data_IF_902466538993
#
_entry.id   IF_902466538993
#
_cell.length_a   1.000
_cell.length_b   1.000
_cell.length_c   1.000
_cell.angle_alpha   90.00
_cell.angle_beta   90.00
_cell.angle_gamma   90.00
#
_symmetry.space_group_name_H-M   'P 1'
#
loop_
_entity.id
_entity.type
_entity.pdbx_description
1 polymer ?
#
# COMPACT_ATOMS: atom_id res chain seq x y z
N UNK A 1 -12.51 16.62 -2.87
CA UNK A 1 -13.40 15.38 -2.86
C UNK A 1 -13.07 14.82 -4.11
N UNK A 2 -14.11 16.07 -5.02
CA UNK A 2 -14.78 15.49 -6.36
C UNK A 2 -13.41 14.96 -7.20
N UNK A 3 -12.63 16.18 -7.71
CA UNK A 3 -11.72 16.47 -8.04
C UNK A 3 -10.65 15.21 -8.27
N UNK A 4 -10.53 14.05 -6.99
CA UNK A 4 -9.24 13.32 -6.58
C UNK A 4 -9.57 12.61 -7.41
N UNK A 5 -10.66 11.68 -6.86
CA UNK A 5 -11.38 10.61 -7.16
C UNK A 5 -11.74 10.36 -8.72
N UNK A 6 -12.44 11.79 -9.16
CA UNK A 6 -12.10 11.72 -10.71
C UNK A 6 -10.92 11.58 -11.43
N UNK A 7 -9.81 12.07 -10.99
CA UNK A 7 -8.24 11.63 -11.72
C UNK A 7 -8.36 10.39 -11.45
N UNK A 8 -8.38 10.14 -10.23
CA UNK A 8 -8.05 8.61 -10.02
C UNK A 8 -8.20 7.44 -11.21
N UNK A 9 -9.88 8.21 -10.94
CA UNK A 9 -10.35 6.90 -11.67
C UNK A 9 -10.09 6.81 -13.43
N UNK A 10 -9.88 8.29 -13.95
CA UNK A 10 -9.60 7.91 -15.30
C UNK A 10 -8.28 7.89 -15.59
N UNK A 11 -7.17 7.88 -14.76
CA UNK A 11 -6.03 7.33 -14.74
C UNK A 11 -5.32 6.25 -14.74
N UNK A 12 -6.43 5.96 -14.05
CA UNK A 12 -6.54 3.93 -13.61
C UNK A 12 -6.07 3.33 -14.45
N UNK A 13 -6.32 3.26 -15.69
CA UNK A 13 -5.83 2.64 -17.11
C UNK A 13 -4.47 2.83 -17.58
N UNK A 14 -4.09 4.29 -17.15
CA UNK A 14 -2.59 4.56 -17.69
C UNK A 14 -1.46 4.42 -16.43
N UNK A 15 -1.82 4.15 -15.10
CA UNK A 15 -0.98 3.82 -14.14
C UNK A 15 -1.46 2.27 -13.42
N UNK A 16 0.00 2.05 -12.67
CA UNK A 16 0.06 1.07 -11.96
C UNK A 16 0.50 1.19 -10.54
N UNK A 17 0.32 0.36 -9.36
CA UNK A 17 0.43 0.81 -7.97
C UNK A 17 0.44 2.70 -7.59
N UNK A 18 1.38 3.00 -6.11
CA UNK A 18 1.32 3.87 -5.54
C UNK A 18 2.71 3.90 -5.42
N UNK A 19 3.07 4.86 -5.23
CA UNK A 19 4.50 5.32 -4.76
C UNK A 19 4.15 5.84 -3.31
N UNK A 20 5.33 4.82 -2.34
CA UNK A 20 5.32 4.95 -0.66
C UNK A 20 4.81 6.48 -0.43
N UNK A 21 5.99 7.36 -0.58
CA UNK A 21 5.98 8.67 -0.08
C UNK A 21 4.59 9.49 -0.29
N UNK A 22 4.19 8.63 -1.28
CA UNK A 22 2.32 9.83 -1.60
C UNK A 22 1.80 8.78 -1.06
N UNK A 23 1.22 9.57 0.21
CA UNK A 23 -0.29 8.18 0.58
C UNK A 23 -1.39 8.68 0.45
N UNK A 24 -1.68 7.28 -0.12
CA UNK A 24 -3.37 7.20 -0.53
C UNK A 24 -4.22 6.34 0.25
N UNK A 25 -5.49 7.32 0.31
CA UNK A 25 -6.40 7.02 1.44
C UNK A 25 -7.80 5.85 0.36
N UNK A 26 -7.62 5.87 -0.76
CA UNK A 26 -8.80 5.59 -1.02
C UNK A 26 -8.53 4.41 -1.74
N UNK A 27 -7.20 3.34 -1.01
CA UNK A 27 -6.83 1.97 -1.72
C UNK A 27 -7.52 0.91 -0.79
N UNK A 28 -7.92 1.16 0.32
CA UNK A 28 -8.89 0.48 1.34
C UNK A 28 -8.32 -1.16 1.55
N UNK A 29 -8.76 -2.16 1.64
CA UNK A 29 -7.76 -3.55 1.72
C UNK A 29 -6.95 -4.03 0.75
N UNK A 30 -6.45 -3.22 -0.48
CA UNK A 30 -5.49 -3.44 -1.43
C UNK A 30 -4.67 -3.01 -1.18
N UNK A 31 -4.17 -1.94 -0.69
CA UNK A 31 -3.12 -1.21 -0.21
C UNK A 31 -1.60 -1.47 -0.03
N UNK A 32 -1.80 -3.06 0.16
CA UNK A 32 -0.37 -3.42 0.38
C UNK A 32 -0.16 -3.97 -0.93
N UNK A 33 -0.76 -4.50 -2.11
CA UNK A 33 -0.69 -4.77 -3.10
C UNK A 33 -0.41 -3.60 -3.62
N UNK A 34 -0.72 -2.32 -3.93
CA UNK A 34 -0.54 -1.50 -4.52
C UNK A 34 0.79 -0.60 -4.31
N UNK A 35 1.34 -0.68 -3.02
CA UNK A 35 2.11 -0.25 -2.65
C UNK A 35 3.71 -0.53 -2.75
N UNK A 36 3.39 -2.34 -2.52
CA UNK A 36 4.13 -3.10 -2.32
C UNK A 36 4.71 -4.05 -4.10
N UNK A 37 3.80 -4.74 -4.12
CA UNK A 37 3.25 -5.31 -5.53
C UNK A 37 3.74 -6.75 -4.88
N UNK A 38 5.14 -6.97 -6.15
CA UNK A 38 5.55 -8.36 -6.23
C UNK A 38 6.54 -8.54 -4.81
N UNK A 39 6.54 -7.54 -4.34
CA UNK A 39 7.45 -7.54 -2.93
C UNK A 39 7.21 -7.74 -1.71
N UNK A 40 5.29 -7.70 -1.90
CA UNK A 40 4.74 -7.99 -0.45
C UNK A 40 5.17 -9.63 -0.10
N UNK A 41 4.85 -10.44 -0.63
CA UNK A 41 5.49 -11.35 -0.26
C UNK A 41 6.26 -11.88 0.80
N UNK A 42 8.07 -11.23 0.40
CA UNK A 42 9.24 -10.82 0.65
C UNK A 42 8.73 -10.23 1.53
N UNK A 43 8.40 -8.99 2.08
CA UNK A 43 7.91 -8.05 2.71
C UNK A 43 7.27 -8.64 4.19
N UNK A 44 5.93 -9.16 4.18
CA UNK A 44 6.02 -9.92 5.02
C UNK A 44 6.53 -11.10 6.02
N UNK A 45 7.59 -11.76 4.98
CA UNK A 45 8.50 -12.72 5.57
C UNK A 45 8.96 -12.09 6.35
N UNK A 46 10.11 -10.62 6.12
CA UNK A 46 10.81 -10.08 6.61
C UNK A 46 10.10 -9.25 8.09
N UNK A 47 8.80 -8.64 8.12
CA UNK A 47 8.28 -8.59 8.79
C UNK A 47 7.87 -9.49 10.29
N UNK A 48 7.49 -10.72 9.72
CA UNK A 48 7.43 -11.71 10.60
C UNK A 48 8.52 -11.82 11.64
N UNK A 49 9.47 -11.69 10.70
CA UNK A 49 11.34 -12.11 11.26
C UNK A 49 11.40 -10.88 12.46
N UNK A 50 11.21 -9.89 12.10
CA UNK A 50 12.05 -8.90 12.89
C UNK A 50 10.75 -8.29 13.95
N UNK A 51 9.69 -8.51 13.44
CA UNK A 51 8.88 -7.59 14.25
C UNK A 51 7.85 -8.46 13.88
N UNK A 52 7.54 -9.36 14.57
CA UNK A 52 6.76 -10.28 15.00
C UNK A 52 5.53 -9.84 15.95
N UNK A 53 5.72 -9.37 16.85
CA UNK A 53 4.68 -8.60 18.00
C UNK A 53 4.04 -7.31 17.47
N UNK A 54 4.42 -6.57 16.23
CA UNK A 54 3.76 -5.39 15.38
C UNK A 54 4.21 -4.25 16.27
N UNK A 55 5.42 -4.18 16.77
CA UNK A 55 5.59 -3.19 17.75
C UNK A 55 5.57 -1.62 16.68
N UNK A 56 6.24 -1.91 14.98
CA UNK A 56 5.75 -0.82 14.34
C UNK A 56 4.44 -0.69 13.43
N UNK A 57 3.68 -0.18 14.11
CA UNK A 57 2.38 0.00 13.75
C UNK A 57 2.35 1.31 13.11
N UNK A 58 2.68 1.67 12.00
CA UNK A 58 2.55 2.94 11.30
C UNK A 58 1.23 3.35 10.27
N UNK A 59 0.69 3.91 9.53
CA UNK A 59 -0.95 4.03 9.03
C UNK A 59 -0.78 3.29 8.27
N UNK A 60 0.48 3.36 6.87
CA UNK A 60 0.84 2.54 6.39
C UNK A 60 1.70 0.90 6.63
N UNK A 61 1.33 -0.06 7.34
CA UNK A 61 1.89 -1.33 7.57
C UNK A 61 2.27 -2.18 6.50
N UNK A 62 3.41 -2.64 7.00
CA UNK A 62 3.53 -4.31 5.79
C UNK A 62 2.27 -4.95 6.80
N UNK A 63 1.65 -5.65 6.04
CA UNK A 63 0.80 -6.88 6.81
C UNK A 63 1.97 -8.13 7.60
N UNK A 64 1.28 -8.62 8.52
CA UNK A 64 1.93 -9.66 9.00
C UNK A 64 1.74 -11.18 8.03
#
# INVERSE_FOLDING_TARGET
MFAYGWMRRHLAPFTSGVYVNYSERELGGSYAKMYWGKSLQRLKKIKRTYDPEGFFANPQPIPK
#
